data_IF_009132257045
#
_entry.id   IF_009132257045
#
_cell.length_a   1.000
_cell.length_b   1.000
_cell.length_c   1.000
_cell.angle_alpha   90.00
_cell.angle_beta   90.00
_cell.angle_gamma   90.00
#
_symmetry.space_group_name_H-M   'P 1'
#
loop_
_entity.id
_entity.type
_entity.pdbx_description
1 polymer ?
#
# COMPACT_ATOMS: atom_id res chain seq x y z
N UNK A 1 29.70 -45.81 -18.40
CA UNK A 1 29.97 -44.23 -18.09
C UNK A 1 29.96 -43.28 -18.67
N UNK A 2 28.92 -43.24 -19.27
CA UNK A 2 28.50 -41.82 -19.82
C UNK A 2 27.85 -40.62 -19.34
N UNK A 3 28.94 -39.56 -18.93
CA UNK A 3 28.47 -38.23 -17.70
C UNK A 3 27.84 -37.65 -18.28
N UNK A 4 26.24 -37.57 -18.55
CA UNK A 4 25.46 -36.29 -18.85
C UNK A 4 25.86 -35.66 -18.01
N UNK A 5 26.45 -34.37 -17.86
CA UNK A 5 26.88 -33.09 -17.85
C UNK A 5 25.92 -32.18 -18.52
N UNK A 6 24.56 -31.84 -17.55
CA UNK A 6 23.65 -31.04 -17.82
C UNK A 6 23.96 -29.70 -17.13
N UNK A 7 25.10 -28.70 -17.77
CA UNK A 7 25.11 -27.20 -17.79
C UNK A 7 24.05 -26.51 -18.41
N UNK A 8 22.71 -26.48 -17.24
CA UNK A 8 21.88 -25.42 -17.44
C UNK A 8 22.64 -24.28 -17.46
N UNK A 9 22.61 -23.73 -18.06
CA UNK A 9 22.98 -21.78 -18.14
C UNK A 9 21.53 -21.69 -17.44
N UNK A 10 22.04 -20.41 -16.63
CA UNK A 10 20.76 -19.56 -15.46
C UNK A 10 20.60 -18.68 -16.59
N UNK A 11 19.11 -18.47 -17.52
CA UNK A 11 19.19 -17.69 -17.80
C UNK A 11 19.36 -16.19 -16.86
N UNK A 12 20.51 -15.46 -18.02
CA UNK A 12 20.38 -14.07 -17.25
C UNK A 12 19.73 -13.37 -17.32
N UNK A 13 18.71 -12.82 -15.88
CA UNK A 13 18.14 -12.27 -15.41
C UNK A 13 18.30 -10.40 -16.37
N UNK A 14 17.30 -10.20 -16.81
CA UNK A 14 17.92 -8.91 -17.52
C UNK A 14 18.00 -7.93 -16.12
N UNK A 15 19.19 -6.77 -16.42
CA UNK A 15 19.38 -5.71 -15.55
C UNK A 15 19.34 -4.53 -15.86
N UNK A 16 18.11 -3.59 -14.84
CA UNK A 16 18.39 -2.15 -15.50
C UNK A 16 19.20 -1.49 -14.23
N UNK A 17 19.96 -2.62 -13.17
CA UNK A 17 20.74 -1.61 -12.19
C UNK A 17 21.28 -0.56 -12.61
N UNK A 18 22.37 -0.47 -13.25
CA UNK A 18 23.11 0.78 -14.21
C UNK A 18 21.72 1.93 -14.63
N UNK A 19 20.58 2.07 -14.50
CA UNK A 19 19.66 3.33 -15.24
C UNK A 19 19.03 3.46 -13.91
N UNK A 20 19.36 2.95 -12.80
CA UNK A 20 18.66 3.26 -11.20
C UNK A 20 19.58 4.43 -10.71
N UNK A 21 19.25 5.97 -10.51
CA UNK A 21 19.34 6.64 -9.78
C UNK A 21 19.31 6.28 -8.25
N UNK A 22 20.82 6.18 -7.83
CA UNK A 22 20.55 6.20 -6.32
C UNK A 22 20.29 7.56 -5.54
N UNK A 23 20.05 7.30 -4.29
CA UNK A 23 19.44 8.61 -3.30
C UNK A 23 19.74 8.24 -2.16
N UNK A 24 20.33 8.56 -0.75
CA UNK A 24 20.59 8.31 0.70
C UNK A 24 19.53 9.59 1.11
N UNK A 25 18.82 9.26 1.97
CA UNK A 25 17.59 10.08 2.57
C UNK A 25 18.38 10.26 3.82
N UNK A 26 19.28 9.60 4.64
CA UNK A 26 19.67 9.86 5.10
C UNK A 26 18.16 9.70 6.89
N UNK A 27 17.49 9.10 7.09
CA UNK A 27 16.21 8.85 7.63
C UNK A 27 15.67 7.19 7.41
N UNK A 28 15.05 7.18 8.74
CA UNK A 28 14.58 5.44 8.19
C UNK A 28 12.86 6.11 7.41
N UNK A 29 12.66 5.39 6.72
CA UNK A 29 11.40 5.19 5.72
C UNK A 29 10.17 4.43 5.77
N UNK A 30 9.39 4.61 5.92
CA UNK A 30 7.93 3.58 5.73
C UNK A 30 7.31 3.56 4.75
N UNK A 31 7.04 4.60 3.94
CA UNK A 31 6.45 4.13 2.58
C UNK A 31 7.11 5.14 1.25
N UNK A 32 6.50 5.55 0.36
CA UNK A 32 6.78 6.13 -1.20
C UNK A 32 5.48 6.80 -1.29
N UNK A 33 5.58 8.17 -1.41
CA UNK A 33 4.19 8.29 -2.60
C UNK A 33 4.52 9.37 -3.53
N UNK A 34 3.74 10.00 -4.92
CA UNK A 34 4.02 10.71 -5.57
C UNK A 34 3.32 11.94 -5.36
N UNK A 35 3.90 13.16 -5.41
CA UNK A 35 3.45 14.62 -5.72
C UNK A 35 3.69 14.80 -6.92
N UNK A 36 3.11 14.32 -8.15
CA UNK A 36 3.34 14.42 -9.90
C UNK A 36 4.60 13.38 -9.89
N UNK A 37 5.18 14.00 -10.44
CA UNK A 37 6.73 12.99 -10.88
C UNK A 37 8.00 13.23 -9.52
N UNK A 38 7.50 13.87 -8.49
CA UNK A 38 8.41 13.84 -7.17
C UNK A 38 8.12 12.56 -6.50
N UNK A 39 8.76 11.81 -5.93
CA UNK A 39 8.97 10.47 -5.23
C UNK A 39 8.68 11.47 -3.38
N UNK A 40 7.93 11.04 -2.69
CA UNK A 40 8.19 11.37 -1.25
C UNK A 40 8.41 10.31 -0.74
N UNK A 41 9.29 10.26 -0.01
CA UNK A 41 9.48 9.16 1.35
C UNK A 41 9.11 9.35 2.90
N UNK A 42 8.11 9.04 3.19
CA UNK A 42 7.52 9.34 4.14
C UNK A 42 8.70 8.39 5.70
N UNK A 43 8.97 9.47 6.67
CA UNK A 43 10.01 8.55 7.84
C UNK A 43 8.95 8.36 8.82
N UNK A 44 9.42 7.77 9.67
CA UNK A 44 9.16 7.23 10.62
C UNK A 44 9.41 8.26 11.66
N UNK A 45 9.68 9.62 11.63
CA UNK A 45 9.71 10.85 12.59
C UNK A 45 8.93 12.11 11.24
N UNK A 46 9.19 13.09 12.01
CA UNK A 46 8.00 14.50 11.60
C UNK A 46 7.80 14.71 9.87
N UNK A 47 9.16 13.82 9.04
CA UNK A 47 10.03 14.19 8.14
C UNK A 47 9.69 13.65 7.09
N UNK A 48 9.25 14.20 5.70
CA UNK A 48 9.14 13.76 4.12
C UNK A 48 10.17 14.04 3.50
N UNK A 49 11.31 13.25 2.74
CA UNK A 49 12.08 13.34 1.96
C UNK A 49 11.17 13.17 0.72
N UNK A 50 11.34 14.83 -0.25
CA UNK A 50 10.31 15.30 -1.29
C UNK A 50 12.29 14.86 -2.34
N UNK A 51 12.13 14.07 -3.17
CA UNK A 51 13.54 13.57 -4.53
C UNK A 51 12.63 13.95 -5.58
N UNK A 52 13.63 14.88 -6.39
CA UNK A 52 12.52 15.27 -7.51
C UNK A 52 13.24 14.00 -8.80
N UNK A 53 12.85 14.12 -9.68
CA UNK A 53 13.65 13.50 -10.73
C UNK A 53 15.54 13.68 -10.85
N UNK A 54 15.61 14.73 -11.00
CA UNK A 54 17.36 15.27 -10.60
C UNK A 54 17.71 14.11 -9.20
N UNK A 55 16.94 13.66 -8.99
CA UNK A 55 17.80 13.14 -7.58
C UNK A 55 17.95 14.25 -6.45
N UNK A 56 17.45 15.37 -6.43
CA UNK A 56 17.66 16.47 -5.34
C UNK A 56 16.52 16.18 -4.26
N UNK A 57 17.08 16.11 -2.87
CA UNK A 57 16.26 16.09 -2.05
C UNK A 57 15.62 17.44 -1.21
N UNK A 58 14.73 17.62 -1.00
CA UNK A 58 13.67 18.59 -0.22
C UNK A 58 13.32 17.82 1.14
N UNK A 59 13.75 17.91 2.54
CA UNK A 59 12.91 17.71 3.36
C UNK A 59 12.11 18.25 4.06
N UNK A 60 11.12 18.16 4.22
CA UNK A 60 10.10 18.54 4.87
C UNK A 60 9.14 18.07 6.04
N UNK A 61 9.07 18.91 7.44
CA UNK A 61 8.36 18.29 9.14
C UNK A 61 6.75 18.65 8.14
N UNK A 62 5.87 17.98 8.34
CA UNK A 62 4.45 17.85 8.05
C UNK A 62 3.77 17.44 9.48
N UNK A 63 4.23 16.62 10.30
CA UNK A 63 3.82 16.87 11.53
C UNK A 63 4.66 17.29 12.93
N UNK A 64 4.40 17.21 13.80
CA UNK A 64 4.92 17.50 15.19
C UNK A 64 5.38 16.65 16.22
N UNK A 65 5.63 15.27 15.80
CA UNK A 65 6.19 14.25 16.27
C UNK A 65 6.20 12.97 15.17
N UNK A 66 5.96 11.50 15.56
CA UNK A 66 6.12 10.41 14.80
C UNK A 66 4.79 10.39 13.18
N UNK A 67 5.29 10.01 12.21
CA UNK A 67 3.77 9.97 11.21
C UNK A 67 3.56 8.28 11.11
N UNK A 68 2.15 8.27 11.95
CA UNK A 68 1.78 7.00 11.47
C UNK A 68 1.26 6.37 10.72
N UNK A 69 0.50 7.06 9.74
CA UNK A 69 0.23 7.01 8.62
C UNK A 69 0.06 7.62 7.43
N UNK A 70 0.50 7.61 5.96
CA UNK A 70 -0.01 8.06 4.84
C UNK A 70 -0.55 7.92 4.06
N UNK A 71 -1.38 8.63 3.05
CA UNK A 71 -2.23 8.57 1.87
C UNK A 71 -2.27 9.64 0.78
N UNK A 72 -1.74 9.36 -0.28
CA UNK A 72 -1.63 10.34 -1.28
C UNK A 72 -2.89 9.96 -2.21
N UNK A 73 -3.79 11.15 -3.37
CA UNK A 73 -4.43 11.25 -3.80
C UNK A 73 -4.05 11.84 -5.34
N UNK A 74 -2.22 11.81 -4.84
CA UNK A 74 -1.67 11.79 -6.04
C UNK A 74 -1.15 13.99 -6.50
N UNK A 75 -2.36 14.31 -5.56
CA UNK A 75 -2.08 15.69 -5.84
C UNK A 75 -1.87 16.48 -4.44
N UNK A 76 -1.84 15.82 -3.33
CA UNK A 76 -1.14 16.02 -1.52
C UNK A 76 -0.82 14.49 -1.19
N UNK A 77 -0.48 14.65 0.08
CA UNK A 77 -0.20 13.10 0.78
C UNK A 77 -1.06 13.76 1.92
N UNK A 78 -1.93 13.07 2.56
CA UNK A 78 -2.28 13.16 3.75
C UNK A 78 -1.67 12.37 5.10
N UNK A 79 -1.25 13.15 6.09
CA UNK A 79 0.07 12.32 7.24
C UNK A 79 -1.23 12.52 8.77
N UNK A 80 -1.14 11.56 9.62
CA UNK A 80 -1.44 10.99 10.60
C UNK A 80 -0.09 10.81 11.60
N UNK A 81 -0.53 11.62 12.83
CA UNK A 81 0.88 11.66 13.59
C UNK A 81 0.37 11.52 14.95
N UNK A 82 1.30 11.01 15.22
CA UNK A 82 1.34 11.30 17.23
C UNK A 82 1.10 12.27 18.07
N UNK A 83 1.20 13.20 17.39
CA UNK A 83 1.15 14.90 17.85
C UNK A 83 -0.69 15.01 17.68
N UNK A 84 -1.39 14.42 17.55
CA UNK A 84 -3.16 14.07 17.01
C UNK A 84 -3.27 14.59 15.98
N UNK A 85 -2.56 15.15 14.84
CA UNK A 85 -2.71 16.22 13.79
C UNK A 85 -3.15 15.14 12.02
N UNK A 86 -4.57 15.31 11.74
CA UNK A 86 -4.19 15.32 9.93
C UNK A 86 -3.73 16.31 9.73
N UNK A 87 -2.47 15.78 8.82
CA UNK A 87 -2.01 17.49 8.29
C UNK A 87 -1.66 16.50 6.63
N UNK A 88 -1.57 17.57 6.03
CA UNK A 88 -1.37 17.39 4.08
C UNK A 88 -0.04 18.12 3.28
N UNK A 89 0.62 17.94 2.68
CA UNK A 89 1.72 18.06 2.15
C UNK A 89 1.23 18.60 0.32
N UNK A 90 1.26 19.72 0.24
CA UNK A 90 1.15 19.33 -1.59
C UNK A 90 1.51 19.76 -2.26
N UNK A 91 1.64 19.65 -3.76
CA UNK A 91 2.43 19.69 -4.96
C UNK A 91 3.40 21.10 -4.75
N UNK A 92 3.24 22.01 -4.59
CA UNK A 92 3.65 22.99 -4.25
C UNK A 92 4.98 23.06 -2.83
N UNK A 93 5.01 22.15 -2.06
CA UNK A 93 5.73 21.93 -0.85
C UNK A 93 4.86 22.70 0.99
N UNK A 94 3.86 22.78 0.37
CA UNK A 94 3.37 23.60 1.52
C UNK A 94 2.60 22.58 2.19
N UNK A 95 2.80 22.74 4.06
CA UNK A 95 2.32 21.80 4.63
C UNK A 95 0.77 22.52 5.51
N UNK A 96 -0.34 21.99 5.17
CA UNK A 96 -1.16 22.27 6.18
C UNK A 96 -1.87 21.62 7.67
N UNK A 97 -2.46 21.86 8.17
CA UNK A 97 -3.02 21.15 9.22
C UNK A 97 -4.64 21.39 8.99
N UNK A 98 -5.24 19.64 9.10
CA UNK A 98 -6.42 19.44 7.97
C UNK A 98 -7.06 19.71 9.57
N UNK A 99 -7.11 18.69 10.52
CA UNK A 99 -7.94 18.48 11.61
C UNK A 99 -7.20 18.44 13.12
N UNK A 100 -7.12 18.52 14.36
CA UNK A 100 -6.92 18.51 15.16
C UNK A 100 -7.72 17.60 16.50
N UNK A 101 -7.02 16.69 16.88
CA UNK A 101 -8.05 15.96 17.73
C UNK A 101 -7.54 16.87 19.10
N UNK A 102 -8.50 16.90 19.59
CA UNK A 102 -8.94 18.30 21.23
C UNK A 102 -8.05 17.49 22.06
N UNK A 103 -8.12 16.31 22.43
CA UNK A 103 -6.88 15.20 23.30
C UNK A 103 -5.52 14.88 22.98
N UNK A 104 -4.96 15.66 21.79
CA UNK A 104 -3.88 15.23 21.02
C UNK A 104 -3.52 13.19 21.09
N UNK A 105 -4.40 12.76 20.42
CA UNK A 105 -4.62 11.29 20.57
C UNK A 105 -3.77 10.87 19.10
N UNK A 106 -3.50 9.85 18.93
CA UNK A 106 -2.70 9.57 17.86
C UNK A 106 -3.62 9.53 17.02
N UNK A 107 -3.69 10.10 15.75
CA UNK A 107 -4.18 9.53 14.55
C UNK A 107 -3.57 8.39 13.84
N UNK A 108 -4.11 6.94 14.11
CA UNK A 108 -3.63 5.65 13.61
C UNK A 108 -3.39 5.68 12.01
N UNK A 109 -4.87 6.16 11.42
CA UNK A 109 -4.93 6.06 9.76
C UNK A 109 -5.61 7.23 9.79
N UNK A 110 -5.36 7.33 8.21
CA UNK A 110 -5.56 8.35 7.39
C UNK A 110 -5.87 8.00 5.76
N UNK A 111 -7.10 8.05 5.40
CA UNK A 111 -7.54 7.86 3.86
C UNK A 111 -8.48 9.12 3.24
N UNK A 112 -7.98 9.08 1.67
CA UNK A 112 -8.79 10.36 0.50
C UNK A 112 -9.19 9.62 0.05
N UNK A 113 -10.51 10.01 -0.66
CA UNK A 113 -11.64 9.54 -1.76
C UNK A 113 -11.37 10.74 -3.12
N UNK A 114 -11.13 9.94 -3.85
CA UNK A 114 -10.72 10.41 -5.40
C UNK A 114 -11.84 12.15 -5.50
N UNK A 115 -12.49 12.27 -4.86
CA UNK A 115 -13.22 13.74 -4.68
C UNK A 115 -12.80 14.63 -3.65
N UNK A 116 -11.71 14.47 -2.95
CA UNK A 116 -10.86 15.16 -1.72
C UNK A 116 -11.48 14.80 -0.63
N UNK A 117 -12.16 14.54 0.06
CA UNK A 117 -13.09 13.98 0.89
C UNK A 117 -11.60 13.32 2.00
N UNK A 118 -11.77 13.53 2.96
CA UNK A 118 -10.94 12.69 3.56
C UNK A 118 -11.75 12.25 5.25
N UNK A 119 -10.66 11.21 5.56
CA UNK A 119 -10.81 10.32 6.99
C UNK A 119 -9.93 9.83 7.56
N UNK A 120 -9.79 9.39 8.92
CA UNK A 120 -9.11 9.74 9.91
C UNK A 120 -9.15 8.79 10.97
N UNK A 121 -8.95 8.31 11.74
CA UNK A 121 -9.06 7.45 13.00
C UNK A 121 -8.56 7.25 14.40
N UNK A 122 -8.93 7.96 15.25
CA UNK A 122 -8.52 8.12 16.76
C UNK A 122 -9.07 6.61 17.34
N UNK A 123 -8.30 5.93 17.84
CA UNK A 123 -8.75 4.47 18.25
C UNK A 123 -9.68 3.77 17.70
N UNK A 124 -10.85 3.76 18.27
CA UNK A 124 -12.20 2.98 17.64
C UNK A 124 -13.12 4.02 17.28
N UNK A 125 -12.63 5.48 17.08
CA UNK A 125 -13.66 6.22 15.99
C UNK A 125 -12.75 6.69 14.74
N UNK A 126 -14.22 6.07 14.08
CA UNK A 126 -13.03 6.95 12.81
C UNK A 126 -14.19 8.40 12.25
N UNK A 127 -13.41 8.99 11.63
CA UNK A 127 -13.63 10.30 10.98
C UNK A 127 -13.96 10.30 9.97
N UNK A 128 -14.86 11.49 8.85
CA UNK A 128 -14.79 11.42 7.92
C UNK A 128 -15.11 13.23 7.47
N UNK A 129 -14.84 13.53 6.74
CA UNK A 129 -14.80 14.78 6.32
C UNK A 129 -15.03 15.13 4.92
N UNK A 130 -16.06 15.53 4.08
CA UNK A 130 -16.24 16.12 2.81
C UNK A 130 -15.71 17.54 2.45
N UNK A 131 -15.55 17.78 1.26
CA UNK A 131 -14.30 18.81 1.12
C UNK A 131 -15.42 20.27 1.17
N UNK A 132 -16.93 20.30 1.11
CA UNK A 132 -17.88 20.78 1.28
C UNK A 132 -18.98 20.99 2.73
N UNK A 133 -18.35 20.11 3.68
CA UNK A 133 -19.18 18.96 4.83
C UNK A 133 -19.11 19.49 5.86
N UNK A 134 -19.37 18.86 6.57
CA UNK A 134 -19.32 18.78 8.32
C UNK A 134 -18.79 17.51 8.45
N UNK A 135 -17.72 17.87 9.29
CA UNK A 135 -17.18 16.61 9.89
C UNK A 135 -18.23 15.64 10.95
N UNK A 136 -18.30 14.22 10.37
CA UNK A 136 -19.31 13.02 11.02
C UNK A 136 -18.33 12.14 11.88
N UNK A 137 -18.43 11.86 12.50
CA UNK A 137 -17.98 10.44 13.16
C UNK A 137 -18.71 9.00 13.27
N UNK A 138 -18.26 8.26 13.35
CA UNK A 138 -18.53 6.73 14.14
C UNK A 138 -17.92 6.14 14.74
N UNK A 139 -17.97 5.20 15.81
CA UNK A 139 -17.56 4.08 16.74
C UNK A 139 -17.90 3.08 15.97
N UNK A 140 -16.63 2.27 16.00
CA UNK A 140 -16.81 0.75 15.88
C UNK A 140 -16.61 -0.16 17.15
N UNK A 141 -16.51 -1.47 16.79
CA UNK A 141 -16.38 -2.09 18.06
C UNK A 141 -15.43 -1.92 18.84
N UNK A 142 -13.82 -1.84 18.56
CA UNK A 142 -12.39 -2.30 18.54
C UNK A 142 -11.57 -0.80 17.61
N UNK A 143 -10.92 -0.73 17.97
CA UNK A 143 -9.62 -0.41 17.34
C UNK A 143 -9.43 -0.04 15.69
N UNK A 144 -9.36 0.77 15.33
CA UNK A 144 -9.70 1.28 13.90
C UNK A 144 -8.13 0.54 13.03
N UNK A 145 -7.97 -0.68 12.48
CA UNK A 145 -6.69 -0.99 12.14
C UNK A 145 -6.17 -0.92 10.45
N UNK A 146 -7.02 -0.25 9.95
CA UNK A 146 -7.01 0.68 8.76
C UNK A 146 -8.42 1.01 8.02
N UNK A 147 -8.28 1.92 7.34
CA UNK A 147 -9.43 3.09 6.70
C UNK A 147 -9.00 2.67 4.76
N UNK A 148 -10.34 3.16 4.69
CA UNK A 148 -10.35 2.83 2.92
C UNK A 148 -11.53 3.45 2.35
N UNK A 149 -11.21 4.64 1.50
CA UNK A 149 -12.57 4.86 0.55
C UNK A 149 -12.73 3.88 -0.85
N UNK A 150 -14.36 3.92 -0.42
CA UNK A 150 -14.72 3.13 -2.11
C UNK A 150 -14.36 3.76 -2.46
N UNK A 151 -13.50 3.47 -4.53
CA UNK A 151 -13.38 4.26 -5.18
C UNK A 151 -14.57 4.83 -6.10
N UNK A 152 -15.99 4.30 -5.83
CA UNK A 152 -16.78 5.19 -5.99
C UNK A 152 -18.19 5.13 -4.86
N UNK A 153 -18.54 6.54 -5.01
CA UNK A 153 -19.35 7.21 -4.09
C UNK A 153 -18.94 6.95 -2.62
N UNK A 154 -19.48 7.57 -1.71
CA UNK A 154 -18.50 8.39 -0.62
C UNK A 154 -19.15 6.35 0.65
N UNK A 155 -17.91 6.05 0.42
CA UNK A 155 -18.27 4.86 1.61
C UNK A 155 -16.97 4.46 2.35
N UNK A 156 -16.93 4.79 3.23
CA UNK A 156 -15.89 4.13 4.01
C UNK A 156 -15.53 2.52 4.70
N UNK A 157 -14.59 1.91 4.48
CA UNK A 157 -14.21 0.82 5.36
C UNK A 157 -13.86 1.00 5.96
N UNK A 158 -13.74 0.44 7.08
CA UNK A 158 -13.12 0.25 8.32
C UNK A 158 -12.96 -0.89 9.13
N UNK A 159 -11.54 -1.02 8.87
CA UNK A 159 -10.85 -3.07 9.21
C UNK A 159 -10.84 -2.53 11.25
N UNK A 160 -11.17 -4.08 11.65
CA UNK A 160 -10.90 -3.33 13.24
C UNK A 160 -10.93 -5.22 13.73
N UNK A 161 -11.16 -5.34 15.05
CA UNK A 161 -11.37 -6.86 15.43
C UNK A 161 -12.10 -7.62 15.19
N UNK A 162 -12.62 -8.55 14.33
CA UNK A 162 -13.55 -9.58 13.95
C UNK A 162 -14.25 -8.99 12.80
N UNK A 163 -13.80 -8.07 12.03
CA UNK A 163 -13.96 -7.98 10.88
C UNK A 163 -13.77 -6.54 10.04
N UNK A 164 -14.90 -6.08 9.27
CA UNK A 164 -14.58 -4.63 8.57
C UNK A 164 -15.92 -4.14 9.07
N UNK A 165 -15.96 -2.69 9.63
CA UNK A 165 -17.66 -1.98 9.38
C UNK A 165 -17.52 -0.86 7.82
N UNK A 166 -18.40 -0.77 7.11
CA UNK A 166 -18.88 -0.17 5.96
C UNK A 166 -19.76 0.96 6.15
N UNK A 167 -19.46 2.29 6.40
CA UNK A 167 -19.73 3.24 6.77
C UNK A 167 -20.12 4.30 5.69
N UNK A 168 -21.21 4.69 5.45
CA UNK A 168 -22.37 5.62 4.70
C UNK A 168 -22.56 6.82 5.28
N UNK A 169 -21.25 7.91 5.41
CA UNK A 169 -21.12 9.26 6.15
C UNK A 169 -22.49 9.87 5.96
N UNK A 170 -22.77 9.81 3.99
CA UNK A 170 -24.38 10.75 3.25
C UNK A 170 -25.51 10.42 3.88
N UNK A 171 -26.15 8.94 4.31
CA UNK A 171 -27.35 7.98 4.10
C UNK A 171 -27.25 7.82 6.04
N UNK A 172 -28.95 8.11 5.67
CA UNK A 172 -29.54 7.56 7.34
C UNK A 172 -29.47 5.99 7.21
N UNK A 173 -29.19 5.55 8.29
CA UNK A 173 -29.04 4.35 8.16
C UNK A 173 -27.43 3.44 9.17
N UNK A 174 -27.92 2.30 9.40
CA UNK A 174 -26.74 2.03 10.56
C UNK A 174 -25.83 0.66 9.13
N UNK A 175 -24.58 1.61 10.06
CA UNK A 175 -23.65 0.61 9.08
C UNK A 175 -23.95 -0.81 8.79
N UNK A 176 -22.74 -1.44 7.68
CA UNK A 176 -23.25 -2.58 7.47
C UNK A 176 -22.22 -3.45 8.22
N UNK A 177 -21.75 -4.44 9.14
CA UNK A 177 -21.02 -5.10 9.73
C UNK A 177 -20.46 -6.41 8.78
N UNK A 178 -18.76 -6.60 8.44
CA UNK A 178 -18.75 -7.64 7.37
C UNK A 178 -17.95 -8.38 8.57
N UNK A 179 -18.70 -9.45 8.99
CA UNK A 179 -18.25 -10.55 10.30
C UNK A 179 -17.11 -10.92 10.11
N UNK A 180 -15.59 -11.51 10.55
CA UNK A 180 -14.86 -12.58 10.38
C UNK A 180 -13.77 -11.83 12.05
N UNK A 181 -13.89 -13.61 12.12
CA UNK A 181 -12.69 -13.39 13.48
C UNK A 181 -11.28 -12.90 13.14
N UNK A 182 -10.78 -12.49 13.88
CA UNK A 182 -9.22 -12.02 14.03
C UNK A 182 -8.92 -10.62 13.53
N UNK A 183 -8.09 -10.28 14.02
CA UNK A 183 -7.25 -8.56 13.89
C UNK A 183 -7.15 -8.23 12.46
N UNK A 184 -7.74 -7.29 12.17
CA UNK A 184 -7.81 -6.48 10.61
C UNK A 184 -7.25 -5.43 10.42
N UNK A 185 -6.23 -5.13 10.05
CA UNK A 185 -5.02 -4.44 10.33
C UNK A 185 -4.58 -3.13 8.74
N UNK A 186 -5.23 -3.58 7.40
CA UNK A 186 -5.40 -3.09 6.43
C UNK A 186 -6.70 -3.15 6.24
N UNK A 187 -7.27 -2.71 5.47
CA UNK A 187 -8.42 -2.95 3.90
C UNK A 187 -8.24 -2.07 2.79
N UNK A 188 -8.60 -2.82 1.47
CA UNK A 188 -8.99 -2.30 0.24
C UNK A 188 -9.91 -2.68 -0.24
N UNK A 189 -10.08 -1.65 -0.87
CA UNK A 189 -11.64 -2.02 -1.91
C UNK A 189 -10.63 -2.37 -3.35
N UNK A 190 -11.81 -3.71 -4.17
CA UNK A 190 -10.94 -3.93 -5.90
C UNK A 190 -11.17 -2.52 -6.10
N UNK A 191 -10.82 -2.18 -7.33
CA UNK A 191 -10.73 -1.09 -8.53
C UNK A 191 -12.36 -1.14 -9.07
N UNK A 192 -12.76 -2.02 -8.95
CA UNK A 192 -14.24 -2.23 -9.89
C UNK A 192 -15.37 -1.94 -8.73
N UNK A 193 -14.69 -2.09 -7.51
CA UNK A 193 -15.92 -1.85 -6.33
C UNK A 193 -16.73 -2.76 -5.87
N UNK A 194 -16.35 -4.27 -6.32
CA UNK A 194 -16.89 -5.23 -5.99
C UNK A 194 -16.59 -6.17 -4.81
N UNK A 195 -15.24 -5.94 -4.47
CA UNK A 195 -14.70 -6.43 -3.23
C UNK A 195 -13.97 -5.31 -2.34
N UNK A 196 -14.30 -6.47 -0.88
CA UNK A 196 -13.57 -5.38 -0.23
C UNK A 196 -12.29 -6.54 0.51
N UNK A 197 -11.23 -6.35 0.82
CA UNK A 197 -9.88 -7.23 1.57
C UNK A 197 -9.33 -6.49 2.34
N UNK A 198 -9.33 -7.55 3.20
CA UNK A 198 -8.42 -6.71 4.75
C UNK A 198 -6.96 -8.39 4.87
N UNK A 199 -6.07 -7.35 5.19
CA UNK A 199 -5.06 -8.02 5.60
C UNK A 199 -5.00 -8.29 7.59
N UNK A 200 -4.73 -9.54 7.67
CA UNK A 200 -4.99 -9.77 8.92
C UNK A 200 -3.49 -9.95 10.02
N UNK A 201 -3.38 -9.77 11.14
CA UNK A 201 -2.71 -10.27 11.95
C UNK A 201 -2.21 -11.52 11.75
N UNK A 202 -2.80 -12.32 11.51
CA UNK A 202 -2.54 -14.35 11.00
C UNK A 202 -2.35 -13.85 9.51
N UNK A 203 -1.10 -15.14 9.03
CA UNK A 203 -1.04 -15.20 7.63
C UNK A 203 -1.62 -15.42 6.97
N UNK A 204 -2.89 -14.55 6.79
CA UNK A 204 -4.00 -14.68 5.83
C UNK A 204 -4.71 -13.22 4.85
N UNK A 205 -5.19 -13.48 4.24
CA UNK A 205 -6.13 -12.46 3.86
C UNK A 205 -7.34 -12.78 4.21
N UNK A 206 -8.65 -12.18 4.59
CA UNK A 206 -10.02 -12.32 4.17
C UNK A 206 -10.93 -11.24 3.45
N UNK A 207 -11.69 -11.44 2.63
CA UNK A 207 -11.88 -10.46 2.00
C UNK A 207 -13.56 -11.53 1.71
N UNK A 208 -14.65 -10.09 1.29
CA UNK A 208 -15.99 -9.88 1.05
C UNK A 208 -16.21 -9.17 -0.19
N UNK A 209 -17.28 -9.88 -1.08
CA UNK A 209 -18.24 -9.69 -1.95
C UNK A 209 -19.16 -8.47 -1.94
N UNK A 210 -19.22 -7.75 -1.90
CA UNK A 210 -19.92 -6.52 -1.78
C UNK A 210 -21.60 -6.66 -2.38
N UNK A 211 -21.46 -7.40 -3.00
CA UNK A 211 -23.21 -7.29 -3.80
C UNK A 211 -24.32 -8.48 -2.74
N UNK A 212 -23.10 -9.36 -1.85
CA UNK A 212 -24.20 -10.02 -1.11
C UNK A 212 -23.44 -10.49 0.18
N UNK A 213 -22.20 -10.32 0.61
CA UNK A 213 -21.34 -10.17 1.55
C UNK A 213 -20.57 -11.33 1.75
N UNK A 214 -20.55 -12.41 0.41
CA UNK A 214 -20.08 -13.33 0.98
C UNK A 214 -18.63 -13.26 1.03
N UNK A 215 -18.35 -14.52 1.43
CA UNK A 215 -16.68 -13.98 2.13
C UNK A 215 -15.79 -14.64 1.45
N UNK A 216 -14.59 -14.59 1.43
CA UNK A 216 -13.53 -15.25 0.95
C UNK A 216 -12.46 -15.53 1.94
N UNK A 217 -11.53 -16.29 2.18
CA UNK A 217 -10.60 -16.49 2.87
C UNK A 217 -9.17 -16.91 2.12
N UNK A 218 -8.25 -16.32 2.00
CA UNK A 218 -6.85 -16.39 0.79
C UNK A 218 -5.92 -16.72 2.08
N UNK A 219 -5.38 -17.63 2.42
CA UNK A 219 -4.33 -18.29 3.05
C UNK A 219 -3.26 -19.14 2.64
N UNK A 220 -2.21 -19.62 3.01
CA UNK A 220 -0.77 -20.11 2.76
C UNK A 220 0.19 -19.11 3.09
N UNK A 221 -0.13 -18.19 3.40
CA UNK A 221 1.12 -17.36 3.81
C UNK A 221 2.01 -17.98 4.85
N UNK A 222 3.19 -17.89 4.58
CA UNK A 222 3.79 -18.51 6.03
C UNK A 222 4.34 -17.25 6.75
N UNK A 223 3.76 -15.78 6.65
CA UNK A 223 4.25 -15.02 7.38
C UNK A 223 2.93 -13.21 7.27
N UNK A 224 2.98 -12.88 8.02
CA UNK A 224 1.66 -11.91 7.66
C UNK A 224 2.17 -10.92 6.40
N UNK A 225 0.85 -10.82 5.75
CA UNK A 225 1.31 -10.01 4.60
C UNK A 225 0.89 -8.56 5.18
N UNK A 226 2.04 -8.09 4.48
CA UNK A 226 2.15 -6.28 5.16
C UNK A 226 1.80 -5.49 3.84
N UNK A 227 1.75 -6.10 2.52
CA UNK A 227 1.51 -5.21 1.58
C UNK A 227 1.18 -5.66 0.32
N UNK A 228 0.08 -5.10 0.23
CA UNK A 228 -0.89 -5.15 -1.00
C UNK A 228 -1.14 -4.11 -2.05
N UNK A 229 -0.99 -4.67 -3.43
CA UNK A 229 -0.99 -3.99 -4.25
C UNK A 229 -2.09 -4.53 -5.63
N UNK A 230 -2.81 -3.41 -5.88
CA UNK A 230 -4.21 -3.88 -7.31
C UNK A 230 -3.24 -3.50 -8.20
N UNK A 231 -3.48 -4.62 -9.26
CA UNK A 231 -2.89 -4.63 -10.54
C UNK A 231 -4.19 -3.66 -11.19
N UNK A 232 -3.66 -3.11 -12.74
CA UNK A 232 -4.56 -2.34 -13.92
C UNK A 232 -5.53 -3.26 -13.76
N UNK A 233 -6.48 -2.17 -13.58
CA UNK A 233 -8.31 -2.84 -13.76
C UNK A 233 -8.94 -3.15 -12.68
N UNK A 234 -7.82 -3.88 -11.93
CA UNK A 234 -8.26 -4.29 -10.73
C UNK A 234 -8.55 -6.11 -11.02
N UNK A 235 -7.94 -6.55 -11.95
CA UNK A 235 -8.03 -8.48 -12.24
C UNK A 235 -7.26 -8.95 -11.51
N UNK A 236 -6.35 -8.54 -10.39
CA UNK A 236 -5.26 -9.04 -9.87
C UNK A 236 -5.36 -8.27 -8.41
N UNK A 237 -4.76 -8.80 -7.86
CA UNK A 237 -4.68 -8.43 -5.78
C UNK A 237 -2.75 -8.96 -6.18
N UNK A 238 -1.63 -8.32 -6.28
CA UNK A 238 -0.67 -9.06 -5.65
C UNK A 238 -0.50 -8.81 -3.85
N UNK A 239 0.37 -9.49 -3.37
CA UNK A 239 0.55 -8.89 -1.93
C UNK A 239 2.04 -9.69 -1.12
N UNK A 240 2.55 -9.72 -0.26
CA UNK A 240 3.77 -9.85 0.25
C UNK A 240 3.59 -10.81 1.20
N UNK A 241 4.33 -11.45 2.24
CA UNK A 241 4.44 -12.37 3.02
C UNK A 241 4.89 -13.63 2.64
N UNK A 242 4.56 -14.16 1.24
CA UNK A 242 6.02 -15.45 1.46
C UNK A 242 7.22 -14.62 0.28
N UNK A 243 7.92 -16.10 0.14
CA UNK A 243 9.55 -16.36 -0.50
C UNK A 243 8.78 -15.70 -1.81
N UNK A 244 8.14 -15.91 -2.28
CA UNK A 244 7.24 -15.03 -3.93
C UNK A 244 6.38 -13.92 -3.79
N UNK A 245 6.14 -13.33 -4.61
CA UNK A 245 4.85 -12.50 -4.66
C UNK A 245 3.27 -13.45 -5.17
N UNK A 246 2.42 -13.69 -4.09
CA UNK A 246 1.16 -14.37 -4.29
C UNK A 246 0.07 -13.31 -4.89
N UNK A 247 -0.14 -13.50 -6.77
CA UNK A 247 -1.16 -12.77 -7.26
C UNK A 247 -1.90 -13.63 -7.56
N UNK A 248 -3.20 -13.03 -6.81
CA UNK A 248 -4.90 -13.72 -6.52
C UNK A 248 -5.76 -12.88 -7.74
N UNK A 249 -6.01 -13.79 -8.04
CA UNK A 249 -7.14 -13.68 -9.38
C UNK A 249 -8.52 -12.84 -8.82
N UNK A 250 -8.83 -11.95 -9.41
CA UNK A 250 -10.02 -10.89 -9.11
C UNK A 250 -10.67 -10.83 -10.26
N UNK A 251 -11.25 -12.30 -11.02
CA UNK A 251 -11.27 -11.81 -12.28
C UNK A 251 -12.86 -12.40 -12.39
N UNK A 252 -14.16 -12.06 -12.95
CA UNK A 252 -15.45 -12.34 -12.81
C UNK A 252 -16.11 -12.27 -11.88
N UNK A 253 -17.42 -12.78 -11.58
CA UNK A 253 -18.39 -12.45 -10.20
C UNK A 253 -17.78 -13.21 -9.07
N UNK A 254 -17.10 -14.07 -8.84
CA UNK A 254 -16.75 -14.76 -7.70
C UNK A 254 -15.20 -14.56 -6.98
N UNK A 255 -14.32 -13.25 -8.03
CA UNK A 255 -12.76 -13.11 -7.65
C UNK A 255 -12.36 -14.08 -7.42
N UNK A 256 -11.60 -14.69 -6.19
CA UNK A 256 -10.45 -15.65 -6.13
C UNK A 256 -11.08 -16.78 -5.30
N UNK A 257 -12.82 -16.46 -5.46
CA UNK A 257 -13.47 -17.73 -4.82
C UNK A 257 -13.08 -19.17 -5.76
N UNK A 258 -12.57 -19.79 -5.26
CA UNK A 258 -12.37 -21.88 -5.75
C UNK A 258 -11.24 -21.48 -7.03
N UNK A 259 -10.30 -20.35 -7.18
CA UNK A 259 -9.35 -20.14 -7.92
C UNK A 259 -8.10 -20.05 -6.97
N UNK A 260 -7.13 -20.81 -7.62
CA UNK A 260 -5.43 -20.35 -7.06
C UNK A 260 -5.19 -19.63 -7.31
N UNK A 261 -3.94 -18.52 -6.67
CA UNK A 261 -3.04 -17.40 -7.33
C UNK A 261 -1.81 -18.09 -7.56
N UNK A 262 -1.58 -17.34 -8.64
CA UNK A 262 -0.28 -16.99 -9.72
C UNK A 262 0.86 -16.85 -8.35
N UNK A 263 1.69 -17.64 -8.35
CA UNK A 263 2.93 -17.55 -7.77
C UNK A 263 4.09 -17.01 -9.13
N UNK A 264 4.71 -15.34 -8.30
CA UNK A 264 5.94 -15.16 -9.41
C UNK A 264 6.77 -14.46 -8.73
N UNK A 265 8.10 -14.47 -9.51
CA UNK A 265 9.25 -14.00 -8.87
C UNK A 265 9.88 -14.70 -7.24
N UNK A 266 9.78 -16.21 -7.24
CA UNK A 266 10.26 -16.79 -6.53
C UNK A 266 11.90 -16.49 -5.96
N UNK A 267 12.34 -16.27 -4.64
CA UNK A 267 13.49 -15.87 -4.58
C UNK A 267 13.45 -16.78 -2.90
N UNK A 268 14.80 -16.66 -2.06
CA UNK A 268 15.06 -17.43 -0.98
C UNK A 268 14.47 -16.29 0.13
N UNK A 269 14.86 -15.31 -0.01
CA UNK A 269 14.14 -13.81 0.80
C UNK A 269 12.69 -13.61 0.78
N UNK A 270 11.85 -13.25 1.47
CA UNK A 270 10.92 -13.55 1.84
C UNK A 270 10.41 -11.71 0.94
N UNK A 271 9.16 -11.55 0.06
CA UNK A 271 8.49 -10.16 -0.78
C UNK A 271 8.20 -9.34 0.79
N UNK A 272 8.79 -8.22 1.15
CA UNK A 272 8.19 -7.37 2.32
C UNK A 272 7.31 -5.92 1.52
N UNK A 273 7.87 -5.68 0.33
CA UNK A 273 6.86 -4.89 -0.27
C UNK A 273 6.53 -5.28 -1.90
N UNK A 274 5.21 -4.94 -2.45
CA UNK A 274 4.95 -5.13 -3.62
C UNK A 274 4.36 -3.94 -4.39
N UNK A 275 3.95 -3.24 -5.68
CA UNK A 275 3.86 -2.63 -6.28
C UNK A 275 3.13 -2.68 -7.66
N UNK A 276 1.88 -2.77 -7.80
CA UNK A 276 1.40 -2.62 -9.55
C UNK A 276 1.31 -1.37 -10.13
N UNK A 277 1.95 -1.29 -11.23
CA UNK A 277 2.15 -0.43 -12.48
C UNK A 277 0.59 -0.06 -12.37
N UNK A 278 0.09 1.27 -12.56
CA UNK A 278 -0.82 1.81 -12.52
C UNK A 278 -2.03 1.31 -14.14
N UNK A 279 -1.10 1.15 -14.54
CA UNK A 279 -1.35 1.24 -16.48
C UNK A 279 -1.34 -0.13 -16.93
N UNK A 280 0.15 -1.02 -16.84
CA UNK A 280 0.15 -2.26 -17.59
C UNK A 280 0.16 -3.36 -16.26
N UNK A 281 0.26 -4.65 -16.75
CA UNK A 281 0.09 -5.70 -16.45
C UNK A 281 2.13 -6.01 -15.38
N UNK A 282 2.43 -5.22 -15.09
CA UNK A 282 3.80 -5.52 -14.33
C UNK A 282 3.50 -5.19 -12.89
N UNK A 283 4.26 -5.56 -12.24
CA UNK A 283 4.30 -5.31 -10.91
C UNK A 283 6.21 -4.94 -10.49
N UNK A 284 6.74 -4.24 -9.25
CA UNK A 284 7.71 -4.31 -8.70
C UNK A 284 7.19 -5.39 -7.40
N UNK A 285 8.52 -6.02 -7.09
CA UNK A 285 8.82 -6.00 -5.73
C UNK A 285 10.06 -6.35 -4.70
N UNK A 286 9.87 -5.92 -3.69
CA UNK A 286 10.97 -5.56 -3.36
C UNK A 286 11.37 -7.01 -1.91
N UNK A 287 12.37 -7.84 -1.07
CA UNK A 287 12.54 -8.38 -0.40
C UNK A 287 13.43 -7.85 0.91
N UNK A 288 13.59 -8.75 1.57
CA UNK A 288 13.80 -9.03 2.77
C UNK A 288 15.38 -8.72 2.82
N UNK A 289 16.05 -9.15 1.40
CA UNK A 289 17.87 -8.96 1.46
C UNK A 289 18.09 -7.81 0.35
N UNK A 290 17.05 -6.86 0.10
CA UNK A 290 16.62 -5.40 -0.14
C UNK A 290 16.80 -5.87 -1.84
N UNK A 291 16.74 -6.85 -2.22
CA UNK A 291 16.86 -6.94 -3.56
C UNK A 291 15.27 -6.53 -4.29
N UNK A 292 15.25 -5.34 -5.33
CA UNK A 292 14.03 -5.09 -6.11
C UNK A 292 13.83 -5.91 -7.35
N UNK A 293 12.66 -6.55 -7.67
CA UNK A 293 12.43 -6.73 -9.03
C UNK A 293 11.36 -6.25 -9.43
N UNK A 294 11.59 -5.97 -11.05
CA UNK A 294 10.29 -5.48 -11.51
C UNK A 294 9.66 -7.04 -12.32
N UNK A 295 8.93 -7.59 -12.39
CA UNK A 295 8.06 -8.94 -12.64
C UNK A 295 6.86 -8.42 -13.74
N UNK A 296 6.66 -9.31 -15.09
CA UNK A 296 5.33 -9.06 -15.65
C UNK A 296 4.24 -10.70 -15.32
N UNK A 297 2.96 -9.77 -15.02
CA UNK A 297 2.51 -10.89 -14.68
C UNK A 297 1.70 -12.23 -15.37
N UNK A 298 2.21 -11.30 -17.06
CA UNK A 298 1.32 -12.30 -17.85
C UNK A 298 2.38 -13.86 -17.75
N UNK A 299 3.18 -13.58 -17.50
CA UNK A 299 4.00 -14.96 -18.46
C UNK A 299 5.72 -14.78 -17.25
N UNK A 300 5.37 -14.31 -16.18
CA UNK A 300 6.29 -14.21 -14.65
C UNK A 300 7.96 -13.84 -15.33
N UNK A 301 8.56 -12.54 -16.62
CA UNK A 301 9.20 -12.19 -16.68
C UNK A 301 10.33 -11.47 -15.96
N UNK A 302 11.09 -11.63 -15.72
CA UNK A 302 11.81 -11.01 -14.21
C UNK A 302 12.76 -9.78 -14.56
N UNK A 303 12.57 -8.53 -14.48
CA UNK A 303 14.02 -7.42 -15.00
C UNK A 303 14.47 -7.20 -13.21
N UNK A 304 15.96 -7.42 -12.61
CA UNK A 304 16.67 -6.86 -11.90
C UNK A 304 16.29 -5.46 -12.07
N UNK A 305 16.04 -4.84 -10.85
CA UNK A 305 16.38 -3.19 -10.35
C UNK A 305 17.00 -2.90 -9.09
N UNK A 306 17.34 -3.58 -8.44
CA UNK A 306 18.27 -3.31 -7.51
C UNK A 306 18.55 -4.95 -6.58
N UNK A 307 20.48 -4.88 -6.82
CA UNK A 307 20.75 -6.53 -6.30
C UNK A 307 20.97 -6.08 -4.82
N UNK A 308 20.66 -7.18 -3.89
CA UNK A 308 20.75 -7.54 -3.06
C UNK A 308 21.60 -6.99 -1.98
N UNK A 309 22.14 -6.87 -0.37
CA UNK A 309 22.94 -6.76 -0.07
C UNK A 309 23.16 -5.44 1.11
N UNK A 310 21.35 -5.01 1.22
CA UNK A 310 20.83 -4.33 1.61
C UNK A 310 19.78 -4.13 2.90
N UNK A 311 19.81 -3.80 3.94
CA UNK A 311 18.57 -4.35 4.57
C UNK A 311 17.11 -4.32 4.14
N UNK A 312 16.15 -4.50 4.51
CA UNK A 312 14.91 -4.77 3.90
C UNK A 312 14.39 -3.60 3.05
N UNK A 313 13.65 -4.03 2.00
CA UNK A 313 12.65 -2.95 1.22
C UNK A 313 11.85 -2.66 2.19
N UNK A 314 11.18 -1.76 2.22
CA UNK A 314 10.24 -1.30 3.06
C UNK A 314 9.27 -0.07 2.15
N UNK A 315 9.49 0.19 0.89
CA UNK A 315 8.76 1.00 0.33
C UNK A 315 8.72 0.98 -0.83
N UNK A 316 7.58 1.15 -2.01
CA UNK A 316 7.63 0.75 -3.18
C UNK A 316 6.58 1.34 -3.43
N UNK A 317 7.13 2.34 -4.97
CA UNK A 317 5.64 2.86 -5.78
C UNK A 317 5.61 3.55 -7.36
N UNK A 318 4.99 3.69 -7.94
CA UNK A 318 4.98 4.38 -8.91
C UNK A 318 4.18 5.55 -8.99
N UNK A 319 5.08 6.55 -9.71
CA UNK A 319 4.09 7.56 -10.23
C UNK A 319 2.60 7.61 -10.88
N UNK A 320 1.44 8.23 -10.91
CA UNK A 320 0.42 8.31 -11.74
C UNK A 320 0.66 7.72 -13.18
N UNK A 321 1.55 8.08 -13.69
CA UNK A 321 2.10 8.01 -15.10
C UNK A 321 2.08 6.51 -15.28
N UNK A 322 2.99 5.66 -14.72
CA UNK A 322 3.60 4.78 -14.59
C UNK A 322 5.20 4.94 -15.24
N UNK A 323 5.48 6.12 -15.19
CA UNK A 323 6.91 6.42 -15.77
C UNK A 323 8.07 6.32 -14.82
N UNK A 324 7.71 6.55 -13.51
CA UNK A 324 8.77 6.27 -12.50
C UNK A 324 8.33 5.22 -11.47
N UNK A 325 9.35 4.32 -11.16
CA UNK A 325 9.37 3.58 -9.50
C UNK A 325 9.98 4.59 -9.02
N UNK A 326 9.89 4.39 -7.28
CA UNK A 326 10.69 4.31 -6.71
C UNK A 326 10.70 3.69 -5.26
N UNK A 327 11.93 3.44 -4.65
CA UNK A 327 11.72 2.25 -3.74
C UNK A 327 12.86 2.95 -2.44
N UNK A 328 12.51 2.20 -1.73
CA UNK A 328 13.73 2.60 -0.67
C UNK A 328 13.70 1.07 0.72
N UNK A 329 15.10 0.74 1.08
CA UNK A 329 15.07 0.40 2.26
C UNK A 329 14.92 0.58 3.87
N UNK A 330 14.67 0.19 4.57
CA UNK A 330 14.73 0.75 5.94
C UNK A 330 15.70 1.89 6.65
N UNK A 331 16.85 1.56 5.89
CA UNK A 331 18.20 2.41 6.27
C UNK A 331 17.65 3.92 5.72
N UNK A 332 16.89 3.81 4.71
CA UNK A 332 16.89 5.27 3.67
C UNK A 332 17.71 5.33 2.82
N UNK A 333 18.19 4.02 2.23
CA UNK A 333 19.05 3.59 0.94
C UNK A 333 17.64 3.63 -0.29
N UNK A 334 17.51 4.52 -1.02
CA UNK A 334 16.75 4.50 -1.95
C UNK A 334 16.53 4.66 -3.27
N UNK A 335 15.95 4.25 -4.45
CA UNK A 335 16.84 4.41 -5.92
C UNK A 335 15.16 4.60 -6.37
N UNK A 336 15.50 5.60 -7.98
CA UNK A 336 14.71 5.97 -8.34
C UNK A 336 15.08 5.38 -10.00
N UNK A 337 13.83 5.03 -10.41
CA UNK A 337 13.81 4.93 -12.23
C UNK A 337 12.97 4.88 -12.79
N UNK A 338 13.66 5.37 -14.30
CA UNK A 338 12.37 5.55 -15.40
C UNK A 338 12.85 4.96 -16.17
N UNK A 339 11.65 4.41 -16.51
CA UNK A 339 11.02 3.77 -17.85
C UNK A 339 10.95 4.02 -18.86
#
# INVERSE_FOLDING_TARGET
MSSFDQGGEAASIVSVTDKVKPVSLGMAVTAVHYLGDRAAFVGTEESVAVVDTEGEISKVDVTGGGILSAVSDGSRILFGGDDGKVSALDKAGTVSVLATDPKRRWIDNVAVHPDGAIAWSVGKTAFVRAPKGEEKSLEVPSTAGGLAFAPKGLRLAIAHYNGATLWFPNMAGEPEFLGWAGSHHAVTFSPDNKFLVTAMHEPALHGWRLADSRHMRMTGYPSRVKSMSWGSGGRFLATSGADMVILWPFVGKDGPMGKEPAMLAPMKAKVTAVACHPKQDILACGYEDGTVLMVRMQDGAEILVRRNETPPVVALGWNAAGTWLAFSDESGEAGLLRL
#
